data_IF_475349012443
#
_entry.id   IF_475349012443
#
_cell.length_a   1.000
_cell.length_b   1.000
_cell.length_c   1.000
_cell.angle_alpha   90.00
_cell.angle_beta   90.00
_cell.angle_gamma   90.00
#
_symmetry.space_group_name_H-M   'P 1'
#
loop_
_entity.id
_entity.type
_entity.pdbx_description
1 polymer ?
#
# COMPACT_ATOMS: atom_id res chain seq x y z
N UNK A 1 0.34 35.86 -24.88
CA UNK A 1 -0.85 35.14 -24.43
C UNK A 1 -0.69 33.56 -24.63
N UNK A 2 0.15 33.26 -23.97
CA UNK A 2 0.96 31.95 -23.13
C UNK A 2 -0.73 31.08 -22.90
N UNK A 3 -0.81 29.78 -23.19
CA UNK A 3 -2.01 29.03 -22.55
C UNK A 3 -0.74 28.43 -21.66
N UNK A 4 -1.47 28.25 -20.38
CA UNK A 4 -1.02 27.71 -18.78
C UNK A 4 -2.03 26.45 -19.41
N UNK A 5 -1.65 25.44 -19.19
CA UNK A 5 -2.52 24.10 -19.03
C UNK A 5 -2.21 23.95 -17.31
N UNK A 6 -4.04 23.93 -16.91
CA UNK A 6 -3.78 23.55 -15.76
C UNK A 6 -4.22 21.86 -15.72
N UNK A 7 -3.43 21.33 -14.47
CA UNK A 7 -3.24 19.99 -14.26
C UNK A 7 -3.83 20.50 -12.96
N UNK A 8 -5.08 19.46 -12.97
CA UNK A 8 -5.12 19.94 -11.09
C UNK A 8 -5.72 18.80 -10.38
N UNK A 9 -4.06 18.31 -10.08
CA UNK A 9 -3.58 17.26 -8.99
C UNK A 9 -3.13 17.46 -7.48
N UNK A 10 -3.91 18.56 -6.80
CA UNK A 10 -4.17 19.08 -5.88
C UNK A 10 -5.12 18.21 -5.19
N UNK A 11 -4.48 17.87 -3.69
CA UNK A 11 -5.23 17.22 -2.47
C UNK A 11 -5.46 18.43 -1.82
N UNK A 12 -6.08 18.78 -1.25
CA UNK A 12 -7.13 19.94 -0.02
C UNK A 12 -6.82 18.92 1.13
N UNK A 13 -5.81 19.28 2.32
CA UNK A 13 -5.59 19.13 3.38
C UNK A 13 -6.48 20.30 4.19
N UNK A 14 -7.27 20.06 5.09
CA UNK A 14 -7.73 21.19 6.45
C UNK A 14 -7.46 20.32 7.78
N UNK A 15 -6.70 21.23 8.40
CA UNK A 15 -6.54 20.88 9.46
C UNK A 15 -7.23 21.35 10.50
N UNK A 16 -8.16 21.25 11.18
CA UNK A 16 -8.64 21.29 12.41
C UNK A 16 -8.00 21.69 13.90
N UNK A 17 -7.54 22.55 14.32
CA UNK A 17 -7.22 22.56 15.80
C UNK A 17 -8.74 22.53 16.40
N UNK A 18 -9.00 22.08 17.28
CA UNK A 18 -10.17 21.27 17.78
C UNK A 18 -10.67 22.47 18.93
N UNK A 19 -9.60 22.92 19.57
CA UNK A 19 -9.73 23.39 20.90
C UNK A 19 -9.52 25.08 20.59
N UNK A 20 -9.13 25.36 19.57
CA UNK A 20 -9.59 26.79 19.29
C UNK A 20 -10.06 27.41 18.00
N UNK A 21 -10.46 26.32 16.87
CA UNK A 21 -11.51 26.11 15.90
C UNK A 21 -10.76 26.90 14.85
N UNK A 22 -9.52 26.90 14.97
CA UNK A 22 -8.98 27.74 13.40
C UNK A 22 -8.78 27.34 12.78
N UNK A 23 -9.14 26.76 11.39
CA UNK A 23 -8.88 25.61 10.08
C UNK A 23 -7.69 26.64 9.12
N UNK A 24 -6.99 25.67 9.22
CA UNK A 24 -5.53 26.13 8.40
C UNK A 24 -5.67 25.16 7.41
N UNK A 25 -5.80 25.20 6.11
CA UNK A 25 -6.02 24.54 4.77
C UNK A 25 -4.01 24.59 3.79
N UNK A 26 -3.80 23.95 3.59
CA UNK A 26 -2.81 23.87 2.54
C UNK A 26 -3.06 22.75 1.78
N UNK A 27 -1.92 22.99 0.32
CA UNK A 27 -1.86 22.35 -1.14
C UNK A 27 -0.65 21.79 -0.71
N UNK A 28 -0.86 20.47 -0.57
CA UNK A 28 0.66 20.17 -0.79
C UNK A 28 0.66 19.53 -2.44
N UNK A 29 1.03 19.59 -3.14
CA UNK A 29 1.54 19.24 -4.89
C UNK A 29 1.71 17.68 -4.57
N UNK A 30 1.53 17.16 -5.83
CA UNK A 30 1.67 15.70 -5.86
C UNK A 30 3.38 15.74 -6.20
N UNK A 31 3.95 15.03 -5.27
CA UNK A 31 5.14 14.12 -5.21
C UNK A 31 6.18 14.76 -5.51
N UNK A 32 7.38 14.99 -4.21
CA UNK A 32 8.39 14.46 -4.55
C UNK A 32 8.85 13.98 -2.96
N UNK A 33 9.95 13.78 -2.71
CA UNK A 33 10.51 13.95 -1.15
C UNK A 33 11.14 15.30 -0.84
N UNK A 34 9.60 15.94 -0.31
CA UNK A 34 9.87 17.18 -0.24
C UNK A 34 9.61 17.32 1.51
N UNK A 35 10.27 18.16 2.02
CA UNK A 35 10.37 18.29 3.65
C UNK A 35 8.73 19.48 3.44
N UNK A 36 8.02 18.74 4.71
CA UNK A 36 7.01 19.69 4.72
C UNK A 36 7.35 20.20 6.25
N UNK A 37 7.20 21.57 6.45
CA UNK A 37 7.08 22.52 7.44
C UNK A 37 6.06 22.08 7.69
N UNK A 38 5.39 21.40 8.96
CA UNK A 38 4.88 21.69 9.78
C UNK A 38 4.68 22.64 10.89
N UNK A 39 4.17 23.90 10.79
CA UNK A 39 3.95 25.38 11.95
C UNK A 39 2.93 24.94 12.79
N UNK A 40 2.49 24.84 13.81
CA UNK A 40 1.47 24.84 14.91
C UNK A 40 1.96 25.29 16.44
N UNK A 41 0.97 25.98 17.39
CA UNK A 41 1.40 25.74 18.87
C UNK A 41 0.51 23.81 19.38
N UNK A 42 1.73 23.61 18.61
CA UNK A 42 1.93 22.17 19.75
C UNK A 42 2.02 22.77 21.49
N UNK A 43 1.20 21.82 21.89
CA UNK A 43 1.26 22.58 23.31
C UNK A 43 2.58 21.18 24.10
N UNK A 44 2.17 20.27 23.24
CA UNK A 44 3.76 19.26 23.38
C UNK A 44 3.99 18.48 22.45
N UNK A 45 5.47 17.81 22.21
CA UNK A 45 5.65 16.30 21.67
C UNK A 45 4.91 15.48 21.29
N UNK A 46 4.36 15.01 22.75
CA UNK A 46 3.08 13.74 22.35
C UNK A 46 1.84 14.10 21.90
N UNK A 47 1.49 15.61 21.78
CA UNK A 47 0.33 15.80 21.21
C UNK A 47 0.61 16.16 19.60
N UNK A 48 1.37 16.37 19.37
CA UNK A 48 2.06 16.04 18.07
C UNK A 48 2.16 15.14 17.32
N UNK A 49 3.03 14.06 18.03
CA UNK A 49 2.99 12.94 17.37
C UNK A 49 1.44 12.04 17.37
N UNK A 50 0.72 11.95 18.79
CA UNK A 50 -0.74 11.73 17.97
C UNK A 50 -1.20 12.39 17.20
N UNK A 51 -1.61 13.60 16.97
CA UNK A 51 -2.10 14.51 16.10
C UNK A 51 -1.52 13.86 14.43
N UNK A 52 -0.04 13.76 14.15
CA UNK A 52 0.45 13.07 12.90
C UNK A 52 0.07 11.76 12.66
N UNK A 53 0.23 10.59 13.96
CA UNK A 53 -0.30 9.30 13.64
C UNK A 53 -2.03 8.96 13.27
N UNK A 54 -2.89 10.09 13.76
CA UNK A 54 -4.24 10.21 13.78
C UNK A 54 -4.50 11.09 12.28
N UNK A 55 -3.50 11.81 11.66
CA UNK A 55 -3.60 12.13 10.16
C UNK A 55 -3.36 11.15 8.82
N UNK A 56 -2.04 10.31 9.41
CA UNK A 56 -0.65 9.81 8.56
C UNK A 56 -1.06 8.64 8.93
N UNK A 57 -1.71 7.84 8.14
CA UNK A 57 -2.29 6.24 7.92
C UNK A 57 -0.90 5.77 7.42
N UNK A 58 -0.46 6.41 6.40
CA UNK A 58 0.73 5.76 5.50
C UNK A 58 2.38 6.81 5.55
N UNK A 59 2.59 7.42 6.80
CA UNK A 59 3.87 7.96 6.45
C UNK A 59 4.64 7.82 8.02
N UNK A 60 5.89 7.74 7.73
CA UNK A 60 6.64 7.63 9.27
C UNK A 60 7.06 8.67 9.63
N UNK A 61 7.02 9.28 10.71
CA UNK A 61 7.10 10.69 10.86
C UNK A 61 8.44 10.49 11.84
N UNK A 62 9.74 10.90 11.68
CA UNK A 62 11.12 11.19 12.33
C UNK A 62 10.84 12.67 12.82
N UNK A 63 10.87 13.05 14.50
CA UNK A 63 11.03 14.52 14.70
C UNK A 63 12.40 14.58 15.70
N UNK A 64 12.92 16.02 14.86
CA UNK A 64 14.06 16.29 15.20
C UNK A 64 14.24 17.73 16.16
N UNK A 65 14.25 18.09 17.75
CA UNK A 65 13.77 18.84 18.35
C UNK A 65 14.97 19.37 19.05
N UNK A 66 15.40 20.83 18.99
CA UNK A 66 16.80 20.95 19.82
C UNK A 66 15.88 22.42 20.30
N UNK A 67 16.20 22.52 21.42
CA UNK A 67 15.93 24.15 22.26
C UNK A 67 14.51 24.90 21.98
N UNK A 68 13.98 25.04 22.95
CA UNK A 68 12.65 25.61 22.60
C UNK A 68 11.55 24.92 20.90
N UNK A 69 10.90 23.71 21.95
CA UNK A 69 9.84 23.38 21.16
C UNK A 69 9.72 23.85 19.44
N UNK A 70 10.69 24.19 19.01
CA UNK A 70 10.26 24.08 17.17
C UNK A 70 10.88 22.95 16.55
N UNK A 71 10.37 22.15 15.90
CA UNK A 71 10.03 20.88 14.86
C UNK A 71 10.80 21.51 14.04
N UNK A 72 12.60 21.44 13.80
CA UNK A 72 13.48 22.01 12.39
C UNK A 72 13.00 20.88 11.26
N UNK A 73 12.67 19.85 11.14
CA UNK A 73 12.98 19.29 10.01
C UNK A 73 11.53 17.92 10.69
N UNK A 74 10.91 17.42 9.72
CA UNK A 74 10.27 16.25 9.79
C UNK A 74 10.46 15.52 8.48
N UNK A 75 10.27 14.71 8.37
CA UNK A 75 10.94 13.82 7.65
C UNK A 75 9.48 12.72 7.34
N UNK A 76 8.99 13.01 6.11
CA UNK A 76 7.38 12.48 6.25
C UNK A 76 7.86 11.08 4.87
N UNK A 77 7.89 9.91 4.88
CA UNK A 77 8.49 8.92 3.99
C UNK A 77 6.83 8.45 3.53
N UNK A 78 6.13 9.06 2.34
CA UNK A 78 4.90 8.04 1.89
C UNK A 78 5.18 6.99 1.77
N UNK A 79 4.29 6.15 2.25
CA UNK A 79 4.11 4.66 1.80
C UNK A 79 2.83 4.52 0.86
N UNK A 80 2.70 4.69 0.16
CA UNK A 80 1.71 4.37 -1.00
C UNK A 80 1.68 2.56 -0.60
N UNK A 81 -0.07 2.66 -0.44
CA UNK A 81 -0.22 0.95 -0.88
C UNK A 81 -1.02 1.12 -2.43
N UNK A 82 -0.58 0.12 -3.09
CA UNK A 82 -0.55 -0.15 -4.21
C UNK A 82 -2.24 -0.58 -4.70
N UNK A 83 -3.04 -0.38 -5.56
CA UNK A 83 -4.19 -1.01 -6.11
C UNK A 83 -3.92 -1.32 -7.75
N UNK A 84 -4.70 -2.78 -8.16
CA UNK A 84 -5.02 -2.76 -9.52
C UNK A 84 -6.73 -2.48 -9.28
N UNK A 85 -7.68 -2.27 -10.79
CA UNK A 85 -8.55 -2.28 -11.39
C UNK A 85 -9.22 -3.77 -11.24
N UNK A 86 -9.60 -4.02 -10.17
CA UNK A 86 -10.91 -5.23 -10.57
C UNK A 86 -11.11 -6.01 -11.71
N UNK A 87 -11.70 -4.92 -12.61
CA UNK A 87 -12.30 -5.22 -14.06
C UNK A 87 -10.92 -5.57 -14.88
N UNK A 88 -9.72 -5.41 -14.49
CA UNK A 88 -8.47 -5.41 -15.74
C UNK A 88 -8.08 -6.90 -14.90
N UNK A 89 -8.12 -7.16 -13.04
CA UNK A 89 -7.84 -8.24 -12.96
C UNK A 89 -8.77 -8.88 -13.23
N UNK A 90 -10.09 -8.91 -13.55
CA UNK A 90 -11.28 -10.00 -14.31
C UNK A 90 -10.99 -10.38 -15.99
N UNK A 91 -10.77 -9.25 -16.48
CA UNK A 91 -10.09 -9.55 -18.32
C UNK A 91 -9.21 -10.42 -18.63
N UNK A 92 -8.23 -10.90 -17.61
CA UNK A 92 -7.26 -11.82 -17.50
C UNK A 92 -7.61 -13.13 -16.63
N UNK A 93 -9.09 -13.48 -16.60
CA UNK A 93 -9.21 -14.51 -15.61
C UNK A 93 -8.82 -15.83 -16.56
N UNK A 94 -8.16 -17.20 -16.14
CA UNK A 94 -7.56 -18.12 -17.08
C UNK A 94 -6.47 -17.41 -17.79
N UNK A 95 -5.81 -16.55 -18.02
CA UNK A 95 -4.74 -16.59 -18.07
C UNK A 95 -3.28 -16.60 -17.15
N UNK A 96 -2.34 -16.89 -18.05
CA UNK A 96 -0.97 -17.16 -17.51
C UNK A 96 -0.14 -15.64 -17.62
N UNK A 97 -0.34 -15.09 -16.51
CA UNK A 97 0.24 -13.36 -16.68
C UNK A 97 1.81 -13.48 -16.54
N UNK A 98 2.44 -12.53 -17.74
CA UNK A 98 3.64 -12.44 -17.35
C UNK A 98 3.99 -11.00 -17.28
N UNK A 99 4.96 -10.49 -16.69
CA UNK A 99 5.06 -8.96 -17.03
C UNK A 99 6.33 -9.10 -18.43
N UNK A 100 6.34 -7.78 -18.60
CA UNK A 100 5.96 -7.05 -20.25
C UNK A 100 7.61 -8.13 -20.37
N UNK A 101 7.59 -7.72 -21.75
CA UNK A 101 8.82 -8.50 -22.68
C UNK A 101 9.60 -8.44 -21.73
N UNK A 102 10.68 -9.26 -21.49
CA UNK A 102 11.81 -9.69 -20.72
C UNK A 102 12.01 -10.52 -19.67
N UNK A 103 10.81 -11.09 -19.42
CA UNK A 103 11.17 -11.38 -18.09
C UNK A 103 10.04 -12.94 -17.91
N UNK A 104 10.05 -13.27 -19.40
CA UNK A 104 9.23 -14.81 -19.37
C UNK A 104 9.94 -16.10 -18.35
N UNK A 105 10.86 -15.78 -18.28
CA UNK A 105 11.26 -17.08 -17.01
C UNK A 105 10.40 -17.02 -15.64
N UNK A 106 9.65 -15.87 -15.30
CA UNK A 106 8.90 -15.78 -14.22
C UNK A 106 7.44 -16.11 -14.90
N UNK A 107 6.72 -16.53 -15.63
CA UNK A 107 5.46 -16.43 -16.27
C UNK A 107 4.49 -17.52 -15.35
N UNK A 108 3.44 -17.05 -14.91
CA UNK A 108 2.24 -17.65 -14.24
C UNK A 108 3.01 -17.30 -12.28
N UNK A 109 4.36 -16.78 -11.84
CA UNK A 109 4.15 -16.38 -10.55
C UNK A 109 3.68 -15.72 -9.87
N UNK A 110 3.24 -15.60 -8.89
CA UNK A 110 2.35 -14.99 -8.05
C UNK A 110 2.89 -13.39 -7.99
N UNK A 111 3.59 -13.06 -7.69
CA UNK A 111 4.72 -11.64 -8.08
C UNK A 111 4.18 -11.28 -8.89
N UNK A 112 4.47 -11.91 -9.94
CA UNK A 112 4.27 -11.27 -11.76
C UNK A 112 3.03 -10.67 -11.74
N UNK A 113 2.05 -11.71 -11.69
CA UNK A 113 0.65 -11.44 -12.30
C UNK A 113 0.23 -10.28 -10.96
N UNK A 114 0.62 -10.16 -9.56
CA UNK A 114 0.29 -8.16 -9.23
C UNK A 114 1.20 -7.52 -10.15
N UNK A 115 2.36 -7.65 -10.17
CA UNK A 115 3.06 -6.50 -10.96
C UNK A 115 2.34 -6.07 -12.39
N UNK A 116 2.21 -7.52 -12.96
CA UNK A 116 1.47 -6.91 -14.29
C UNK A 116 0.34 -5.90 -14.41
N UNK A 117 -1.05 -6.53 -13.28
CA UNK A 117 -2.17 -6.31 -13.34
C UNK A 117 -2.19 -5.06 -12.88
N UNK A 118 -1.23 -4.80 -11.48
CA UNK A 118 -1.37 -3.23 -11.01
C UNK A 118 -0.37 -2.20 -12.34
N UNK A 119 0.27 -2.81 -13.17
CA UNK A 119 0.68 -1.84 -14.30
C UNK A 119 -0.26 -2.15 -15.25
N UNK A 120 -1.12 -2.46 -16.27
CA UNK A 120 -1.80 -2.21 -16.80
C UNK A 120 -3.00 -1.60 -15.89
N UNK A 121 -3.26 -1.17 -14.38
CA UNK A 121 -3.79 -0.05 -13.87
C UNK A 121 -3.23 0.94 -13.41
N UNK A 122 -2.22 1.48 -14.40
CA UNK A 122 -1.38 2.64 -14.44
C UNK A 122 -1.03 2.85 -13.08
N UNK A 123 -0.41 1.86 -11.72
CA UNK A 123 -0.54 1.74 -10.98
C UNK A 123 0.79 0.66 -10.44
N UNK A 124 2.12 0.53 -11.29
CA UNK A 124 3.19 -0.25 -10.90
C UNK A 124 3.85 -0.29 -9.69
N UNK A 125 4.13 -1.38 -9.14
CA UNK A 125 4.40 -1.68 -7.49
C UNK A 125 5.93 -2.06 -7.46
N UNK A 126 6.69 -2.04 -8.67
CA UNK A 126 7.68 -2.02 -8.90
C UNK A 126 8.43 -3.38 -7.72
N UNK A 127 9.94 -3.71 -7.67
CA UNK A 127 10.05 -4.93 -7.53
C UNK A 127 10.29 -5.66 -6.34
N UNK A 128 9.90 -6.84 -6.28
CA UNK A 128 9.81 -7.74 -4.67
C UNK A 128 10.65 -7.49 -3.78
N UNK A 129 11.72 -7.10 -4.36
CA UNK A 129 13.24 -6.84 -3.30
C UNK A 129 12.79 -5.36 -2.43
N UNK A 130 12.00 -4.56 -3.02
CA UNK A 130 11.63 -2.94 -2.67
C UNK A 130 10.06 -3.06 -1.95
N UNK A 131 9.22 -4.35 -1.95
CA UNK A 131 8.18 -4.40 -1.31
C UNK A 131 8.34 -4.41 0.07
N UNK A 132 7.19 -3.64 1.16
CA UNK A 132 7.74 -3.22 2.44
C UNK A 132 6.18 -3.97 2.90
N UNK A 133 6.22 -4.80 4.02
CA UNK A 133 5.10 -4.98 5.10
C UNK A 133 4.31 -3.53 5.44
N UNK A 134 3.02 -3.71 5.32
CA UNK A 134 2.22 -2.97 5.78
C UNK A 134 1.38 -3.20 6.73
N UNK A 135 -0.44 -2.86 7.37
CA UNK A 135 -1.32 -3.21 7.64
C UNK A 135 -1.52 -4.57 7.18
N UNK A 136 -1.78 -5.25 8.34
CA UNK A 136 -2.19 -6.80 8.00
C UNK A 136 -3.92 -6.72 7.84
N UNK A 137 -4.15 -7.30 6.55
CA UNK A 137 -5.21 -7.34 5.69
C UNK A 137 -6.60 -8.07 6.69
N UNK A 138 -6.45 -8.87 7.71
CA UNK A 138 -7.30 -9.28 8.56
C UNK A 138 -7.96 -9.08 9.66
N UNK A 139 -9.19 -8.69 9.32
CA UNK A 139 -9.58 -7.53 10.54
C UNK A 139 -9.14 -6.11 10.48
N UNK A 140 -8.92 -5.71 9.29
CA UNK A 140 -9.01 -4.17 8.72
C UNK A 140 -9.78 -3.42 7.63
N UNK A 141 -9.96 -2.51 7.72
CA UNK A 141 -10.43 -2.41 6.54
C UNK A 141 -9.84 -2.00 5.06
N UNK A 142 -9.20 -2.88 4.73
CA UNK A 142 -8.26 -3.13 3.23
C UNK A 142 -9.30 -2.80 1.87
N UNK A 143 -8.77 -1.60 1.11
CA UNK A 143 -10.13 -1.90 -0.26
C UNK A 143 -10.27 -2.92 -0.90
N UNK A 144 -10.69 -2.96 -1.68
CA UNK A 144 -10.87 -4.25 -2.99
C UNK A 144 -9.81 -3.72 -3.57
N UNK A 145 -9.10 -4.78 -4.54
CA UNK A 145 -7.86 -4.53 -5.83
C UNK A 145 -6.52 -3.76 -5.30
N UNK A 146 -6.39 -3.80 -3.85
CA UNK A 146 -5.49 -3.94 -2.62
C UNK A 146 -4.13 -4.96 -2.90
N UNK A 147 -3.16 -4.44 -3.50
CA UNK A 147 -1.98 -5.69 -4.10
C UNK A 147 -1.33 -5.97 -2.43
N UNK A 148 -1.10 -7.43 -1.76
CA UNK A 148 -1.26 -8.09 -0.57
C UNK A 148 0.21 -8.99 -0.73
N UNK A 149 0.26 -9.42 0.32
CA UNK A 149 1.64 -10.09 0.19
C UNK A 149 1.73 -11.35 1.86
N UNK A 150 2.40 -12.10 1.62
CA UNK A 150 2.99 -12.46 2.76
C UNK A 150 3.81 -12.43 3.31
N UNK A 151 4.42 -11.69 4.47
CA UNK A 151 5.49 -11.37 4.71
C UNK A 151 6.13 -12.20 5.91
N UNK A 152 7.80 -12.40 5.30
CA UNK A 152 8.40 -13.07 7.10
C UNK A 152 9.32 -12.16 7.62
N UNK A 153 9.50 -11.86 8.67
CA UNK A 153 10.62 -11.00 9.37
C UNK A 153 10.66 -9.91 8.60
N UNK A 154 9.22 -9.32 8.30
CA UNK A 154 8.95 -7.63 7.66
C UNK A 154 9.49 -7.61 6.49
N UNK A 155 9.91 -8.75 5.37
CA UNK A 155 10.74 -8.93 3.95
C UNK A 155 9.72 -9.87 3.18
N UNK A 156 9.34 -9.49 2.02
CA UNK A 156 8.95 -10.46 0.76
C UNK A 156 9.76 -11.78 0.11
N UNK A 157 9.59 -12.76 1.47
CA UNK A 157 10.40 -13.88 1.33
C UNK A 157 10.01 -14.53 0.30
N UNK A 158 9.87 -14.32 -0.89
CA UNK A 158 8.99 -15.44 -1.78
C UNK A 158 8.68 -16.26 -1.71
N UNK A 159 7.14 -15.76 -0.76
CA UNK A 159 6.06 -16.61 -0.54
C UNK A 159 5.28 -16.39 -1.62
N UNK A 160 3.75 -15.75 -1.24
CA UNK A 160 2.72 -15.23 -1.86
C UNK A 160 1.99 -13.75 -2.27
N UNK A 161 1.79 -13.31 -3.28
CA UNK A 161 1.27 -12.07 -3.29
C UNK A 161 -0.01 -12.20 -4.49
N UNK A 162 -0.95 -11.47 -4.11
CA UNK A 162 -2.33 -11.53 -4.59
C UNK A 162 -2.79 -9.93 -4.66
N UNK A 163 -3.97 -9.71 -5.17
CA UNK A 163 -4.50 -8.49 -5.32
C UNK A 163 -6.14 -9.06 -4.28
N UNK A 164 -6.43 -8.59 -3.59
CA UNK A 164 -7.70 -8.63 -2.81
C UNK A 164 -8.70 -7.68 -2.96
N UNK A 165 -9.86 -8.76 -3.35
CA UNK A 165 -11.02 -8.67 -3.54
C UNK A 165 -11.98 -8.73 -2.12
N UNK A 166 -11.97 -9.34 -1.32
CA UNK A 166 -12.78 -9.06 0.08
C UNK A 166 -12.48 -9.83 1.16
N UNK A 167 -11.94 -9.23 2.43
CA UNK A 167 -12.30 -10.02 3.49
C UNK A 167 -13.50 -11.04 3.67
N UNK A 168 -13.78 -12.16 3.85
CA UNK A 168 -14.90 -13.15 4.40
C UNK A 168 -14.61 -13.93 5.75
N UNK A 169 -15.70 -14.28 6.09
CA UNK A 169 -15.55 -15.10 7.53
C UNK A 169 -14.64 -16.24 7.39
N UNK A 170 -14.45 -17.30 5.75
CA UNK A 170 -13.39 -18.03 5.58
C UNK A 170 -12.39 -18.03 5.40
N UNK A 171 -11.90 -16.21 5.09
CA UNK A 171 -10.49 -16.31 4.21
C UNK A 171 -11.00 -15.09 3.89
N UNK A 172 -9.31 -14.72 3.20
CA UNK A 172 -9.49 -13.71 1.61
C UNK A 172 -9.99 -13.88 0.40
N UNK A 173 -10.60 -13.46 -0.11
CA UNK A 173 -11.05 -13.33 -1.40
C UNK A 173 -10.30 -12.90 -2.39
N UNK A 174 -9.67 -13.23 -3.14
CA UNK A 174 -8.49 -12.85 -3.90
C UNK A 174 -8.25 -13.08 -5.24
N UNK A 175 -7.62 -12.46 -6.24
CA UNK A 175 -6.80 -12.66 -7.21
C UNK A 175 -5.55 -13.26 -7.52
N UNK A 176 -5.29 -14.32 -8.03
CA UNK A 176 -3.75 -14.92 -8.13
C UNK A 176 -3.44 -15.46 -9.00
N UNK A 177 -2.26 -16.51 -8.85
CA UNK A 177 -1.50 -17.32 -10.04
C UNK A 177 -0.96 -18.08 -9.14
N UNK A 178 -0.07 -19.25 -9.89
CA UNK A 178 1.26 -19.90 -9.31
C UNK A 178 1.28 -20.96 -9.61
N UNK A 179 2.98 -21.23 -10.22
CA UNK A 179 3.09 -22.33 -10.57
C UNK A 179 3.73 -23.86 -9.85
N UNK A 180 3.15 -24.14 -8.70
CA UNK A 180 3.08 -24.89 -8.18
C UNK A 180 2.15 -25.35 -6.88
N UNK A 181 1.40 -26.18 -7.16
CA UNK A 181 0.95 -26.96 -8.43
C UNK A 181 0.60 -25.69 -9.69
N UNK A 182 0.66 -25.40 -10.57
CA UNK A 182 -0.03 -24.92 -11.51
C UNK A 182 -1.43 -24.23 -11.72
N UNK A 183 -1.60 -22.79 -11.46
CA UNK A 183 -2.89 -22.33 -11.14
C UNK A 183 -2.69 -20.77 -12.51
N UNK A 184 -3.67 -20.52 -13.49
CA UNK A 184 -3.47 -20.24 -14.18
C UNK A 184 -4.29 -18.63 -13.19
N UNK A 185 -4.80 -17.10 -13.50
CA UNK A 185 -4.77 -16.15 -13.13
C UNK A 185 -6.09 -16.28 -12.95
N UNK A 186 -6.89 -16.10 -11.20
CA UNK A 186 -8.06 -16.95 -11.34
C UNK A 186 -8.47 -16.13 -10.02
N UNK A 187 -9.70 -16.03 -9.25
CA UNK A 187 -10.07 -16.13 -7.79
C UNK A 187 -10.34 -17.41 -7.36
N UNK A 188 -9.68 -16.97 -6.01
CA UNK A 188 -10.02 -17.89 -4.58
C UNK A 188 -9.58 -17.57 -3.03
N UNK A 189 -10.31 -18.43 -2.17
CA UNK A 189 -9.89 -18.22 -0.65
C UNK A 189 -9.02 -18.82 0.05
N UNK A 190 -8.06 -17.65 0.53
CA UNK A 190 -6.64 -17.94 1.26
C UNK A 190 -7.42 -17.90 2.78
N UNK A 191 -7.66 -19.54 3.33
CA UNK A 191 -7.92 -19.85 4.46
C UNK A 191 -7.51 -19.23 5.60
N UNK A 192 -8.11 -18.86 6.77
CA UNK A 192 -7.85 -18.05 8.11
C UNK A 192 -7.44 -19.50 9.41
N UNK A 193 -7.41 -20.43 8.49
CA UNK A 193 -7.14 -21.82 9.52
C UNK A 193 -6.22 -22.76 9.59
N UNK A 194 -4.92 -22.25 8.75
CA UNK A 194 -4.25 -23.46 7.95
C UNK A 194 -3.32 -23.58 9.39
N UNK A 195 -3.39 -25.16 9.47
CA UNK A 195 -2.47 -25.84 11.04
C UNK A 195 -1.68 -26.55 10.54
N UNK A 196 -1.15 -26.87 9.17
CA UNK A 196 -0.17 -27.55 8.73
C UNK A 196 0.73 -26.85 7.50
N UNK A 197 1.87 -27.82 6.95
CA UNK A 197 3.16 -27.89 6.67
C UNK A 197 3.68 -26.74 5.79
N UNK A 198 3.06 -26.03 5.02
CA UNK A 198 2.97 -25.35 3.87
C UNK A 198 2.20 -23.74 4.17
N UNK A 199 2.77 -22.82 5.73
CA UNK A 199 1.51 -22.18 6.37
C UNK A 199 1.37 -20.81 5.71
N UNK A 200 2.51 -20.31 4.55
CA UNK A 200 2.31 -18.71 4.66
C UNK A 200 1.95 -18.58 3.45
N UNK A 201 2.20 -19.08 2.41
CA UNK A 201 1.16 -18.74 1.37
C UNK A 201 -0.25 -18.71 1.13
N UNK A 202 -0.61 -19.41 1.67
CA UNK A 202 -2.31 -20.11 1.90
C UNK A 202 -2.79 -19.74 3.09
N UNK A 203 -2.60 -18.98 4.21
CA UNK A 203 -2.98 -18.36 5.50
C UNK A 203 -3.48 -17.00 5.54
N UNK A 204 -4.74 -17.15 5.23
CA UNK A 204 -4.69 -15.78 5.28
C UNK A 204 -4.47 -14.15 6.72
N UNK A 205 -4.17 -15.35 7.80
CA UNK A 205 -3.49 -14.46 8.55
C UNK A 205 -2.26 -13.62 8.56
N UNK A 206 -1.46 -13.93 7.28
CA UNK A 206 -0.17 -13.65 6.85
C UNK A 206 0.30 -12.46 6.20
N UNK A 207 -1.35 -12.36 5.27
CA UNK A 207 -0.90 -11.62 4.69
C UNK A 207 -1.17 -9.79 5.21
N UNK A 208 -0.18 -9.10 4.58
CA UNK A 208 -0.41 -7.78 4.75
C UNK A 208 -0.34 -6.98 3.68
N UNK A 209 -1.07 -6.12 3.40
CA UNK A 209 -0.83 -4.81 2.50
C UNK A 209 0.62 -4.29 1.75
N UNK A 210 0.97 -4.71 0.65
CA UNK A 210 2.33 -4.03 -0.13
C UNK A 210 2.55 -2.85 -0.39
N UNK A 211 3.12 -2.18 0.43
CA UNK A 211 3.90 -0.77 0.38
C UNK A 211 5.29 -0.50 -0.54
N UNK A 212 5.52 0.35 -1.05
CA UNK A 212 6.58 0.98 -1.42
C UNK A 212 7.07 1.94 -1.26
#
# INVERSE_FOLDING_TARGET
>A
MEKIDTYSDSEWFILMDVDSGVCQSFSVPAIRKEWVKVEGPFESKGNAEKMLSEICIEFRARLYLKDEYRIKHLQVERRSSHRADLAICQSYEGERLSSETGWDQYIGECATGVQYVCHQSNDPIGRTSEWKKGQAVRGNSVPAGTAIASFRNDVYADDHAAILIAERSEGLEVWDQFNNPQKPWGKRILGFDYSGKHPYSNDGDLFSVILS
#
